data_IF_901741409852
#
_entry.id   IF_901741409852
#
_cell.length_a   1.000
_cell.length_b   1.000
_cell.length_c   1.000
_cell.angle_alpha   90.00
_cell.angle_beta   90.00
_cell.angle_gamma   90.00
#
_symmetry.space_group_name_H-M   'P 1'
#
loop_
_entity.id
_entity.type
_entity.pdbx_description
1 polymer ?
#
# COMPACT_ATOMS: atom_id res chain seq x y z
N UNK A 1 9.19 -11.68 -4.57
CA UNK A 1 7.64 -11.83 -4.92
C UNK A 1 6.93 -10.39 -4.81
N UNK A 2 6.87 -9.53 -3.79
CA UNK A 2 6.17 -8.47 -3.14
C UNK A 2 6.06 -6.90 -4.67
N UNK A 3 7.57 -6.73 -5.18
CA UNK A 3 8.39 -6.33 -6.19
C UNK A 3 7.07 -6.41 -7.53
N UNK A 4 6.76 -7.84 -7.57
CA UNK A 4 6.43 -8.31 -9.24
C UNK A 4 5.55 -7.63 -9.11
N UNK A 5 4.30 -7.90 -7.70
CA UNK A 5 3.29 -7.54 -7.22
C UNK A 5 2.81 -6.26 -7.90
N UNK A 6 4.03 -5.63 -6.76
CA UNK A 6 3.86 -3.84 -6.87
C UNK A 6 3.64 -3.75 -8.55
N UNK A 7 4.46 -3.90 -9.04
CA UNK A 7 4.83 -4.00 -10.64
C UNK A 7 3.26 -4.05 -11.53
N UNK A 8 3.01 -5.42 -10.83
CA UNK A 8 1.61 -5.67 -11.89
C UNK A 8 0.50 -4.97 -11.23
N UNK A 9 0.49 -4.58 -10.55
CA UNK A 9 -1.01 -4.15 -9.69
C UNK A 9 -0.56 -2.65 -10.38
N UNK A 10 0.55 -1.83 -10.32
CA UNK A 10 1.14 -0.76 -11.08
C UNK A 10 1.14 -0.43 -12.36
N UNK A 11 0.79 -1.67 -13.22
CA UNK A 11 0.44 -1.62 -14.43
C UNK A 11 -1.05 -1.99 -14.80
N UNK A 12 -1.91 -2.25 -14.27
CA UNK A 12 -3.06 -2.82 -13.76
C UNK A 12 -3.55 -0.87 -13.73
N UNK A 13 -3.49 -0.43 -12.64
CA UNK A 13 -4.72 0.58 -12.41
C UNK A 13 -3.28 1.77 -12.56
N UNK A 14 -2.11 2.40 -13.28
CA UNK A 14 -1.59 3.21 -13.55
C UNK A 14 -2.73 4.34 -14.04
N UNK A 15 -3.38 4.14 -15.18
CA UNK A 15 -3.91 5.20 -15.30
C UNK A 15 -5.37 5.66 -14.65
N UNK A 16 -5.32 4.67 -13.63
CA UNK A 16 -6.58 5.43 -12.73
C UNK A 16 -5.82 5.87 -11.29
N UNK A 17 -4.41 5.74 -11.12
CA UNK A 17 -4.06 6.66 -10.34
C UNK A 17 -3.73 8.10 -9.95
N UNK A 18 -3.76 9.07 -8.83
CA UNK A 18 -3.87 9.97 -8.89
C UNK A 18 -2.26 10.52 -9.07
N UNK A 19 -1.80 11.66 -9.44
CA UNK A 19 -0.45 12.51 -9.66
C UNK A 19 0.27 12.37 -11.53
N UNK A 20 0.99 13.60 -11.24
CA UNK A 20 1.92 13.65 -12.09
C UNK A 20 3.64 12.49 -12.91
N UNK A 21 3.21 12.02 -13.84
CA UNK A 21 3.92 11.04 -14.15
C UNK A 21 4.08 9.92 -13.72
N UNK A 22 4.75 8.58 -13.83
CA UNK A 22 4.51 7.26 -13.49
C UNK A 22 5.39 7.44 -11.95
N UNK A 23 6.53 8.46 -11.64
CA UNK A 23 7.09 8.34 -10.17
C UNK A 23 5.72 8.54 -9.11
N UNK A 24 5.23 9.60 -9.43
CA UNK A 24 4.02 10.62 -8.64
C UNK A 24 2.99 9.13 -8.45
N UNK A 25 2.59 8.47 -9.28
CA UNK A 25 2.03 7.41 -9.22
C UNK A 25 2.43 5.87 -8.42
N UNK A 26 3.67 5.98 -8.37
CA UNK A 26 4.23 4.80 -7.85
C UNK A 26 4.47 5.39 -6.39
N UNK A 27 4.47 6.32 -5.94
CA UNK A 27 4.37 6.92 -4.13
C UNK A 27 2.74 6.46 -4.22
N UNK A 28 2.27 7.19 -4.62
CA UNK A 28 0.58 7.11 -4.42
C UNK A 28 0.11 5.21 -4.28
N UNK A 29 0.77 4.53 -5.28
CA UNK A 29 0.20 3.15 -5.26
C UNK A 29 1.15 2.61 -3.57
N UNK A 30 2.06 3.09 -3.39
CA UNK A 30 2.83 2.63 -2.24
C UNK A 30 2.32 3.08 -1.30
N UNK A 31 2.07 4.25 -0.93
CA UNK A 31 1.30 4.85 0.25
C UNK A 31 0.03 4.23 0.39
N UNK A 32 -0.81 3.83 -0.54
CA UNK A 32 -2.14 2.88 -0.69
C UNK A 32 -1.96 1.55 -0.28
N UNK A 33 -0.84 0.94 -0.72
CA UNK A 33 -0.62 -0.66 -0.20
C UNK A 33 0.37 -0.82 0.98
N UNK A 34 0.97 0.51 1.58
CA UNK A 34 1.12 0.40 3.23
C UNK A 34 0.23 0.45 3.78
N UNK A 35 -0.88 1.79 3.64
CA UNK A 35 -1.70 1.89 4.49
C UNK A 35 -2.48 1.00 4.78
N UNK A 36 -3.44 0.10 3.74
CA UNK A 36 -4.15 -0.99 3.67
C UNK A 36 -3.44 -2.21 3.44
N UNK A 37 -2.11 -2.84 3.55
CA UNK A 37 -2.04 -4.03 3.88
C UNK A 37 -0.73 -4.40 4.93
N UNK A 38 -0.71 -2.53 5.29
CA UNK A 38 0.76 -3.01 6.79
C UNK A 38 -0.04 -2.39 7.83
N UNK A 39 -0.37 -0.89 7.33
CA UNK A 39 -0.69 0.11 8.69
C UNK A 39 -1.94 -0.34 9.25
N UNK A 40 -3.32 -0.91 8.37
CA UNK A 40 -4.82 -1.31 9.03
C UNK A 40 -4.09 -2.71 9.78
N UNK A 41 -3.60 -3.71 9.22
CA UNK A 41 -3.33 -4.57 10.18
C UNK A 41 -2.19 -4.56 11.33
N UNK A 42 -1.40 -3.80 10.92
CA UNK A 42 -0.48 -3.79 12.40
C UNK A 42 -0.99 -2.99 13.27
N UNK A 43 -2.31 -2.29 12.76
CA UNK A 43 -2.74 -1.35 13.89
C UNK A 43 -4.06 -2.38 14.76
N UNK A 44 -4.05 -3.43 13.98
CA UNK A 44 -5.68 -4.60 14.64
C UNK A 44 -5.03 -5.28 14.93
N UNK A 45 -4.15 -6.08 14.55
CA UNK A 45 -3.21 -7.24 15.19
C UNK A 45 -1.55 -7.15 14.98
N UNK A 46 -1.29 -6.66 16.12
CA UNK A 46 0.45 -5.36 16.16
C UNK A 46 1.11 -6.77 16.39
N UNK A 47 2.42 -6.30 15.76
CA UNK A 47 3.40 -7.16 16.08
C UNK A 47 4.10 -7.92 17.79
N UNK A 48 4.00 -9.08 17.73
CA UNK A 48 4.57 -9.21 19.11
C UNK A 48 6.16 -9.82 19.08
N UNK A 49 7.24 -9.75 20.07
CA UNK A 49 8.24 -9.91 19.54
C UNK A 49 8.66 -11.37 19.29
N UNK A 50 9.77 -11.96 18.88
CA UNK A 50 9.68 -13.48 19.16
C UNK A 50 9.68 -14.16 20.40
N UNK A 51 9.15 -15.10 20.81
CA UNK A 51 8.72 -16.01 21.57
C UNK A 51 7.84 -15.01 22.30
N UNK A 52 6.87 -13.85 21.88
CA UNK A 52 6.16 -13.59 22.56
C UNK A 52 4.50 -13.93 22.42
N UNK A 53 3.85 -14.56 22.64
CA UNK A 53 2.46 -14.99 22.90
C UNK A 53 2.17 -16.54 22.88
N UNK A 54 0.86 -16.76 22.66
CA UNK A 54 0.51 -18.11 22.95
C UNK A 54 0.31 -18.85 21.59
N UNK A 55 1.36 -20.06 21.35
CA UNK A 55 1.25 -20.95 20.39
C UNK A 55 -0.43 -21.35 19.93
N UNK A 56 -1.10 -21.44 21.09
CA UNK A 56 -2.85 -21.98 20.48
C UNK A 56 -3.58 -21.17 20.03
N UNK A 57 -3.46 -19.57 19.66
CA UNK A 57 -3.54 -18.85 19.21
C UNK A 57 -3.19 -18.56 17.65
N UNK A 58 -2.08 -19.16 16.85
CA UNK A 58 -1.62 -19.01 15.59
C UNK A 58 -2.76 -18.96 14.68
N UNK A 59 -3.80 -20.15 14.73
CA UNK A 59 -4.61 -20.34 14.01
C UNK A 59 -5.55 -18.91 13.65
N UNK A 60 -6.08 -18.72 14.28
CA UNK A 60 -7.00 -17.20 15.00
C UNK A 60 -6.12 -15.92 14.48
N UNK A 61 -5.04 -15.78 14.92
CA UNK A 61 -4.47 -15.10 14.69
C UNK A 61 -4.54 -14.47 12.99
N UNK A 62 -4.08 -15.53 12.30
CA UNK A 62 -3.67 -15.68 11.25
C UNK A 62 -4.79 -15.26 10.17
N UNK A 63 -6.04 -15.82 10.68
CA UNK A 63 -7.01 -15.87 9.83
C UNK A 63 -7.94 -14.45 10.17
N UNK A 64 -7.54 -13.99 11.77
CA UNK A 64 -7.60 -12.01 11.73
C UNK A 64 -7.11 -11.53 10.76
N UNK A 65 -5.89 -11.63 11.01
CA UNK A 65 -5.03 -10.55 9.98
C UNK A 65 -4.96 -11.04 8.37
N UNK A 66 -5.63 -12.01 8.02
CA UNK A 66 -6.03 -12.28 6.82
C UNK A 66 -7.09 -11.51 6.21
N UNK A 67 -8.45 -11.37 7.30
CA UNK A 67 -9.36 -10.80 6.84
C UNK A 67 -9.23 -8.83 6.85
N UNK A 68 -8.27 -8.76 8.15
CA UNK A 68 -8.33 -7.56 7.82
C UNK A 68 -7.60 -6.76 6.71
N UNK A 69 -6.37 -7.71 6.56
CA UNK A 69 -5.67 -7.56 4.71
C UNK A 69 -6.75 -7.32 4.40
N UNK A 70 -7.75 -8.13 4.09
CA UNK A 70 -8.80 -7.97 2.58
C UNK A 70 -9.66 -7.01 2.73
N UNK A 71 -10.23 -6.97 4.22
CA UNK A 71 -10.76 -5.65 4.22
C UNK A 71 -10.01 -4.30 3.61
N UNK A 72 -8.65 -4.05 4.22
CA UNK A 72 -7.95 -2.73 3.60
C UNK A 72 -7.91 -3.23 2.60
N UNK A 73 -7.61 -4.36 1.27
CA UNK A 73 -7.29 -4.18 0.14
C UNK A 73 -8.84 -3.35 -0.42
N UNK A 74 -9.79 -4.22 0.11
CA UNK A 74 -11.24 -3.60 -0.31
C UNK A 74 -11.56 -2.27 -0.14
N UNK A 75 -11.01 -1.62 1.00
CA UNK A 75 -11.45 -0.86 0.97
C UNK A 75 -10.21 0.83 0.01
N UNK A 76 -9.15 0.40 -0.12
CA UNK A 76 -8.33 0.98 -0.98
C UNK A 76 -8.89 0.93 -2.80
N UNK A 77 -9.96 -0.82 -2.95
CA UNK A 77 -10.96 -0.25 -4.60
C UNK A 77 -12.28 0.40 -4.25
N UNK A 78 -12.88 0.24 -3.24
CA UNK A 78 -13.91 0.87 -2.77
C UNK A 78 -13.85 2.31 -2.87
N UNK A 79 -12.74 2.88 -2.47
CA UNK A 79 -13.25 4.51 -2.33
C UNK A 79 -12.84 5.01 -3.72
N UNK A 80 -11.75 4.82 -4.15
CA UNK A 80 -11.63 5.35 -6.12
C UNK A 80 -12.80 4.97 -7.16
N UNK A 81 -13.87 3.67 -6.08
CA UNK A 81 -14.65 3.43 -7.21
C UNK A 81 -16.24 4.13 -6.52
N UNK A 82 -16.10 4.69 -5.41
CA UNK A 82 -16.95 5.41 -4.88
C UNK A 82 -16.75 7.22 -5.54
N UNK A 83 -15.62 7.44 -5.50
CA UNK A 83 -15.18 8.45 -5.83
C UNK A 83 -15.47 9.34 -7.77
N UNK A 84 -15.07 8.20 -8.49
CA UNK A 84 -15.45 7.68 -9.97
C UNK A 84 -17.18 8.12 -10.16
N UNK A 85 -18.35 7.36 -9.11
CA UNK A 85 -19.37 7.49 -9.10
C UNK A 85 -19.82 8.62 -8.72
N UNK A 86 -19.19 9.33 -7.91
CA UNK A 86 -19.70 10.58 -7.41
C UNK A 86 -18.86 12.08 -8.80
N UNK A 87 -18.00 12.12 -9.49
CA UNK A 87 -17.77 12.68 -9.83
C UNK A 87 -18.53 13.05 -11.32
N UNK A 88 -19.64 12.40 -11.70
CA UNK A 88 -21.28 12.61 -12.34
C UNK A 88 -21.98 13.65 -11.51
N UNK A 89 -21.68 13.45 -10.61
CA UNK A 89 -22.72 14.11 -9.11
C UNK A 89 -21.97 15.03 -8.80
N UNK A 90 -20.83 15.38 -7.90
CA UNK A 90 -19.90 16.62 -7.27
C UNK A 90 -18.95 17.25 -8.45
N UNK A 91 -19.31 18.42 -8.74
CA UNK A 91 -18.32 19.32 -9.55
C UNK A 91 -16.86 19.84 -9.08
N UNK A 92 -17.18 19.71 -7.77
CA UNK A 92 -16.03 20.56 -7.06
C UNK A 92 -14.41 19.67 -6.58
N UNK A 93 -13.59 19.67 -7.25
CA UNK A 93 -12.82 18.54 -6.86
C UNK A 93 -12.51 18.60 -5.33
N UNK A 94 -11.67 19.70 -4.53
CA UNK A 94 -11.80 19.73 -2.96
C UNK A 94 -12.58 19.01 -2.23
N UNK A 95 -14.03 18.86 -2.75
CA UNK A 95 -14.98 18.34 -1.79
C UNK A 95 -14.95 16.88 -2.32
N UNK A 96 -14.43 16.10 -3.50
CA UNK A 96 -14.41 14.96 -3.68
C UNK A 96 -13.07 14.31 -2.57
N UNK A 97 -12.37 14.87 -2.63
CA UNK A 97 -11.26 14.72 -1.72
C UNK A 97 -11.14 14.06 -0.29
N UNK A 98 -12.31 15.48 0.12
CA UNK A 98 -12.34 15.31 1.34
C UNK A 98 -13.20 13.97 1.99
N UNK A 99 -14.28 14.06 0.63
CA UNK A 99 -15.29 12.79 1.18
C UNK A 99 -14.61 11.28 0.93
N UNK A 100 -13.70 11.04 0.14
CA UNK A 100 -12.53 9.99 -0.01
C UNK A 100 -11.86 10.03 1.17
N UNK A 101 -11.32 11.03 1.60
CA UNK A 101 -10.88 10.97 3.25
C UNK A 101 -11.53 10.66 4.02
N UNK A 102 -12.94 11.33 4.11
CA UNK A 102 -13.65 10.76 5.38
C UNK A 102 -14.21 9.63 4.97
N UNK A 103 -14.50 8.98 3.66
CA UNK A 103 -14.88 7.32 3.68
C UNK A 103 -13.82 6.48 3.66
N UNK A 104 -12.52 7.04 3.42
CA UNK A 104 -11.87 5.85 4.17
C UNK A 104 -11.30 6.22 5.80
N UNK A 105 -11.62 7.07 6.26
CA UNK A 105 -11.38 6.88 8.11
C UNK A 105 -12.64 6.08 8.39
N UNK A 106 -13.86 6.67 7.87
CA UNK A 106 -14.87 6.02 8.23
C UNK A 106 -14.97 4.20 8.09
N UNK A 107 -14.62 3.96 7.27
CA UNK A 107 -14.44 2.41 6.52
C UNK A 107 -12.85 2.09 7.36
N UNK A 108 -12.02 2.35 8.04
CA UNK A 108 -11.05 1.90 8.86
C UNK A 108 -11.02 2.00 9.70
N UNK A 109 -12.18 2.91 10.58
CA UNK A 109 -12.51 3.04 11.67
C UNK A 109 -13.78 2.08 12.35
N UNK A 110 -14.59 1.56 11.14
CA UNK A 110 -15.59 0.31 11.35
C UNK A 110 -14.71 -1.07 11.26
N UNK A 111 -13.61 -1.47 10.20
CA UNK A 111 -12.33 -2.42 10.64
C UNK A 111 -12.47 -2.32 12.05
N UNK A 112 -11.73 -1.56 12.42
CA UNK A 112 -10.76 -1.57 13.92
C UNK A 112 -11.74 -1.89 14.93
N UNK A 113 -12.93 -0.76 14.51
CA UNK A 113 -14.07 -1.33 15.90
C UNK A 113 -15.17 -2.10 15.44
N UNK A 114 -15.20 -3.37 14.59
CA UNK A 114 -16.05 -4.20 14.75
C UNK A 114 -15.55 -5.59 14.32
N UNK A 115 -14.26 -5.79 13.86
CA UNK A 115 -13.42 -6.77 13.76
C UNK A 115 -12.78 -7.03 15.32
N UNK A 116 -13.11 -8.43 15.44
CA UNK A 116 -12.08 -8.89 17.37
C UNK A 116 -10.99 -8.40 17.19
N UNK A 117 -10.62 -8.21 18.74
CA UNK A 117 -9.32 -8.03 18.75
C UNK A 117 -8.46 -9.16 18.44
N UNK A 118 -7.03 -9.13 18.70
CA UNK A 118 -5.84 -10.07 19.01
C UNK A 118 -6.48 -11.84 20.09
N UNK A 119 -6.74 -12.48 20.18
CA UNK A 119 -7.08 -13.04 20.98
C UNK A 119 -5.73 -13.50 22.19
N UNK A 120 -4.28 -13.09 21.26
CA UNK A 120 -3.20 -13.06 21.82
C UNK A 120 -2.63 -12.06 22.97
N UNK A 121 -2.49 -12.15 24.55
CA UNK A 121 -2.45 -11.45 25.26
C UNK A 121 -0.98 -11.26 25.53
N UNK A 122 -0.52 -9.97 25.66
CA UNK A 122 1.27 -10.33 25.86
C UNK A 122 1.27 -10.74 27.34
N UNK A 123 2.18 -11.88 27.78
CA UNK A 123 2.36 -11.87 29.42
C UNK A 123 2.88 -10.92 29.77
N UNK A 124 2.58 -10.55 31.49
CA UNK A 124 2.30 -9.81 32.15
C UNK A 124 3.97 -9.68 32.87
N UNK A 125 4.98 -10.59 32.88
CA UNK A 125 6.47 -10.30 33.14
C UNK A 125 7.37 -9.87 31.20
N UNK A 126 6.65 -9.88 30.02
CA UNK A 126 7.33 -8.89 29.06
C UNK A 126 6.98 -7.29 29.73
N UNK A 127 8.47 -6.40 29.48
CA UNK A 127 8.76 -5.60 29.77
C UNK A 127 7.76 -4.97 28.64
N UNK A 128 7.02 -3.56 29.03
CA UNK A 128 6.39 -2.61 27.83
C UNK A 128 6.82 -2.05 27.22
N UNK A 129 8.44 -1.99 27.25
CA UNK A 129 9.10 -0.95 26.33
C UNK A 129 10.04 -1.94 25.12
N UNK A 130 10.05 -3.08 25.24
CA UNK A 130 10.36 -4.29 24.53
C UNK A 130 9.14 -4.58 23.38
N UNK A 131 7.97 -4.49 23.63
CA UNK A 131 6.46 -4.79 22.96
C UNK A 131 6.42 -3.50 21.63
N UNK A 132 6.79 -2.12 22.82
CA UNK A 132 6.68 -0.84 22.07
C UNK A 132 7.98 -0.24 20.96
N UNK A 133 8.96 -1.09 21.57
CA UNK A 133 10.15 -0.87 20.43
C UNK A 133 10.12 -1.66 18.96
N UNK A 134 9.62 -3.20 19.38
CA UNK A 134 9.72 -4.36 18.59
C UNK A 134 8.64 -3.55 17.67
N UNK A 135 7.30 -3.55 18.38
CA UNK A 135 6.00 -2.61 17.09
C UNK A 135 6.51 -1.64 16.22
N UNK A 136 7.20 -0.27 16.94
CA UNK A 136 7.69 0.56 16.54
C UNK A 136 8.60 0.26 15.27
N UNK A 137 9.74 -0.77 14.98
CA UNK A 137 10.77 -1.30 14.46
C UNK A 137 9.81 -1.87 13.29
N UNK A 138 9.59 -2.54 13.65
CA UNK A 138 8.78 -3.74 12.90
C UNK A 138 7.86 -2.65 11.48
N UNK A 139 7.31 -1.62 12.07
CA UNK A 139 6.20 -1.11 11.21
C UNK A 139 7.47 -0.08 10.79
N UNK A 140 8.09 0.60 11.26
CA UNK A 140 9.52 0.98 10.31
C UNK A 140 10.42 0.04 9.38
N UNK A 141 9.93 -0.64 9.59
CA UNK A 141 10.63 -1.75 8.67
C UNK A 141 10.24 -1.90 7.21
N UNK A 142 8.81 -2.22 7.56
CA UNK A 142 7.96 -2.62 6.17
C UNK A 142 7.44 -1.19 6.11
N UNK A 143 7.43 0.38 6.86
CA UNK A 143 7.33 1.13 5.55
C UNK A 143 8.79 1.50 4.92
N UNK A 144 9.92 1.59 5.85
CA UNK A 144 11.21 1.50 4.51
C UNK A 144 10.84 0.50 3.26
N UNK A 145 10.49 -0.79 3.58
CA UNK A 145 9.98 -1.07 2.61
C UNK A 145 9.46 -0.54 1.41
N UNK A 146 8.16 -0.21 1.65
CA UNK A 146 6.90 0.19 1.02
C UNK A 146 7.44 1.56 0.15
N UNK A 147 8.27 2.59 1.07
CA UNK A 147 9.13 3.56 0.47
C UNK A 147 9.89 3.63 -0.80
N UNK A 148 10.93 2.49 -0.39
CA UNK A 148 11.93 2.41 -1.23
C UNK A 148 11.71 1.36 -2.32
N UNK A 149 10.29 0.83 -2.69
CA UNK A 149 9.45 0.25 -3.59
C UNK A 149 9.15 1.17 -4.17
N UNK A 150 8.16 2.38 -3.92
CA UNK A 150 7.49 2.75 -4.33
C UNK A 150 9.10 4.02 -5.26
N UNK A 151 10.08 4.68 -4.56
CA UNK A 151 10.63 5.22 -4.72
C UNK A 151 11.62 4.45 -6.18
N UNK A 152 12.12 3.85 -5.91
CA UNK A 152 13.01 2.91 -6.99
C UNK A 152 11.90 2.38 -8.06
N UNK A 153 10.57 1.78 -7.97
CA UNK A 153 10.08 1.85 -9.42
C UNK A 153 9.82 3.02 -10.00
N UNK A 154 9.26 4.10 -9.27
CA UNK A 154 9.05 4.97 -9.51
C UNK A 154 10.50 5.70 -10.44
N UNK A 155 11.40 5.87 -9.89
CA UNK A 155 12.60 6.26 -10.76
C UNK A 155 12.84 5.31 -12.18
N UNK A 156 12.54 4.34 -11.70
CA UNK A 156 12.80 3.43 -12.72
C UNK A 156 11.43 3.34 -14.18
N UNK A 157 10.57 3.85 -13.74
CA UNK A 157 9.56 4.23 -14.97
C UNK A 157 9.79 5.33 -15.79
N UNK A 158 10.30 6.30 -14.78
CA UNK A 158 10.83 8.11 -15.17
C UNK A 158 12.01 7.55 -16.33
N UNK A 159 13.22 6.74 -15.79
CA UNK A 159 14.39 6.15 -16.57
C UNK A 159 13.80 5.42 -17.87
N UNK A 160 13.20 4.97 -17.54
CA UNK A 160 12.86 3.30 -19.14
C UNK A 160 11.79 4.94 -20.02
N UNK A 161 10.97 5.86 -19.29
CA UNK A 161 10.49 7.18 -20.80
C UNK A 161 11.34 8.16 -21.03
N UNK A 162 11.98 8.21 -20.45
CA UNK A 162 13.02 9.10 -20.68
C UNK A 162 14.30 8.66 -22.02
N UNK A 163 14.36 7.13 -22.11
CA UNK A 163 15.43 6.45 -22.69
C UNK A 163 14.37 5.83 -23.92
N UNK A 164 14.02 6.87 -24.57
CA UNK A 164 12.58 6.21 -25.77
C UNK A 164 13.58 5.97 -26.83
N UNK A 165 13.22 5.58 -27.84
CA UNK A 165 13.99 4.61 -29.05
C UNK A 165 15.06 5.60 -29.76
N UNK A 166 15.79 5.11 -29.40
CA UNK A 166 17.44 6.20 -29.73
C UNK A 166 18.32 5.17 -30.74
N UNK A 167 17.73 4.00 -30.50
CA UNK A 167 18.57 2.48 -31.58
C UNK A 167 17.56 2.90 -33.06
N UNK A 168 17.06 3.11 -33.14
CA UNK A 168 16.13 3.34 -34.57
C UNK A 168 16.43 4.42 -35.48
N UNK A 169 17.09 5.11 -35.16
CA UNK A 169 17.47 6.28 -36.05
C UNK A 169 19.24 6.45 -36.72
N UNK A 170 19.77 5.61 -35.63
CA UNK A 170 21.55 5.69 -36.02
C UNK A 170 21.57 4.53 -37.30
N UNK A 171 20.52 3.52 -37.51
CA UNK A 171 20.58 3.01 -38.40
C UNK A 171 20.00 2.94 -39.94
N UNK A 172 19.06 3.89 -39.92
CA UNK A 172 18.48 5.11 -40.55
C UNK A 172 19.48 5.73 -41.35
N UNK A 173 20.25 6.59 -41.09
CA UNK A 173 21.32 7.10 -41.40
C UNK A 173 22.60 6.74 -42.48
N UNK A 174 23.11 5.48 -42.23
CA UNK A 174 23.78 4.72 -43.01
C UNK A 174 23.07 5.24 -44.96
N UNK A 175 24.08 6.17 -45.54
CA UNK A 175 24.23 6.53 -46.63
C UNK A 175 24.54 5.46 -47.43
N UNK A 176 23.47 5.29 -48.74
CA UNK A 176 23.52 4.10 -49.70
C UNK A 176 24.90 4.71 -50.91
N UNK A 177 25.68 4.33 -50.53
CA UNK A 177 26.81 4.48 -51.45
C UNK A 177 26.24 4.29 -52.92
N UNK A 178 26.11 5.14 -53.91
CA UNK A 178 26.22 4.77 -55.76
C UNK A 178 27.20 4.57 -55.83
#
# INVERSE_FOLDING_TARGET
>A
AVGVVFAVVFARVRGRLPGRGDFGRSIVLAAVGFGAVTLLPALKIPANPPAVGDPQTVGRRTTLYAVVLLLGVAIAMVVPMLDRWLAGRVSLPPTRWALDVVATVVLVGLVLALVPGTPDQVPADVPADVVWDFRLASLAQLGAMWLTLGLAFGLLMERSAAAGPRGERADAAAPVSA
#
